data_IF_027050119876
#
_entry.id   IF_027050119876
#
_cell.length_a   1.000
_cell.length_b   1.000
_cell.length_c   1.000
_cell.angle_alpha   90.00
_cell.angle_beta   90.00
_cell.angle_gamma   90.00
#
_symmetry.space_group_name_H-M   'P 1'
#
loop_
_entity.id
_entity.type
_entity.pdbx_description
1 polymer ?
#
# COMPACT_ATOMS: atom_id res chain seq x y z
N UNK A 1 16.77 -37.24 -23.62
CA UNK A 1 17.55 -35.35 -23.14
C UNK A 1 16.88 -34.46 -24.39
N UNK A 2 15.94 -33.60 -23.54
CA UNK A 2 14.97 -32.53 -23.73
C UNK A 2 14.84 -31.68 -22.91
N UNK A 3 15.98 -30.47 -23.66
CA UNK A 3 16.70 -29.37 -23.15
C UNK A 3 15.23 -27.85 -22.56
N UNK A 4 15.10 -28.42 -21.24
CA UNK A 4 13.98 -28.14 -20.52
C UNK A 4 14.90 -25.87 -20.49
N UNK A 5 14.12 -25.18 -21.34
CA UNK A 5 14.38 -23.64 -21.38
C UNK A 5 14.44 -23.36 -20.00
N UNK A 6 15.20 -23.15 -19.19
CA UNK A 6 15.19 -22.14 -18.13
C UNK A 6 14.61 -20.74 -18.02
N UNK A 7 13.14 -20.25 -18.24
CA UNK A 7 13.12 -18.88 -18.75
C UNK A 7 13.88 -18.02 -17.38
N UNK A 8 14.44 -17.25 -18.06
CA UNK A 8 15.07 -16.15 -17.44
C UNK A 8 14.53 -15.19 -16.08
N UNK A 9 12.80 -15.37 -16.29
CA UNK A 9 12.39 -14.66 -15.49
C UNK A 9 12.47 -15.91 -14.46
N UNK A 10 12.54 -15.39 -13.06
CA UNK A 10 12.17 -16.29 -11.81
C UNK A 10 10.45 -15.80 -11.42
N UNK A 11 9.91 -16.60 -10.22
CA UNK A 11 8.69 -16.50 -10.40
C UNK A 11 8.36 -15.03 -10.26
N UNK A 12 7.38 -14.74 -10.75
CA UNK A 12 7.31 -13.11 -10.99
C UNK A 12 6.44 -12.83 -9.60
N UNK A 13 7.17 -11.62 -8.67
CA UNK A 13 6.14 -11.25 -7.75
C UNK A 13 4.66 -11.25 -7.60
N UNK A 14 4.06 -11.98 -7.45
CA UNK A 14 2.16 -11.78 -6.86
C UNK A 14 1.89 -10.80 -6.54
N UNK A 15 1.65 -9.70 -7.43
CA UNK A 15 1.06 -8.42 -6.87
C UNK A 15 -0.48 -9.32 -6.25
N UNK A 16 -0.36 -9.17 -5.05
CA UNK A 16 -1.43 -9.61 -4.36
C UNK A 16 -2.92 -8.47 -4.24
N UNK A 17 -3.62 -8.21 -4.70
CA UNK A 17 -4.66 -7.59 -4.57
C UNK A 17 -5.68 -8.20 -3.45
N UNK A 18 -5.84 -7.62 -1.95
CA UNK A 18 -7.27 -8.01 -1.50
C UNK A 18 -8.49 -6.89 -1.38
N UNK A 19 -9.73 -7.94 -1.77
CA UNK A 19 -11.09 -7.03 -2.33
C UNK A 19 -11.44 -6.91 -0.90
N UNK A 20 -12.12 -5.77 -0.04
CA UNK A 20 -12.37 -5.10 0.41
C UNK A 20 -14.03 -5.12 0.12
N UNK A 21 -14.52 -5.67 1.25
CA UNK A 21 -16.33 -5.38 0.53
C UNK A 21 -16.49 -4.64 2.24
N UNK A 22 -17.42 -3.01 2.10
CA UNK A 22 -18.23 -2.43 2.80
C UNK A 22 -18.80 -1.64 2.80
N UNK A 23 -20.41 -1.78 4.52
CA UNK A 23 -21.22 -0.83 3.39
C UNK A 23 -20.61 0.81 3.74
N UNK A 24 -20.80 1.04 2.25
CA UNK A 24 -21.01 2.58 2.33
C UNK A 24 -22.48 3.45 2.06
N UNK A 25 -22.61 4.26 3.28
CA UNK A 25 -23.78 5.36 3.36
C UNK A 25 -23.88 5.77 2.06
N UNK A 26 -25.28 5.87 1.50
CA UNK A 26 -25.92 6.55 0.48
C UNK A 26 -25.32 7.98 0.52
N UNK A 27 -24.90 9.15 1.33
CA UNK A 27 -24.21 10.15 1.49
C UNK A 27 -23.16 9.75 1.10
N UNK A 28 -22.68 9.39 1.69
CA UNK A 28 -20.59 9.55 1.45
C UNK A 28 -20.54 8.91 0.30
N UNK A 29 -21.27 8.09 -0.15
CA UNK A 29 -20.89 7.77 -1.91
C UNK A 29 -21.53 9.12 -2.81
N UNK A 30 -22.29 9.68 -2.85
CA UNK A 30 -22.94 10.69 -3.60
C UNK A 30 -21.32 11.85 -3.12
N UNK A 31 -21.03 12.63 -1.94
CA UNK A 31 -19.79 13.12 -1.78
C UNK A 31 -19.13 12.20 -3.18
N UNK A 32 -18.20 11.07 -2.55
CA UNK A 32 -17.30 10.85 -3.38
C UNK A 32 -17.54 10.89 -4.77
N UNK A 33 -18.67 10.98 -5.34
CA UNK A 33 -18.95 11.06 -7.07
C UNK A 33 -18.93 12.63 -7.25
N UNK A 34 -19.61 13.10 -6.36
CA UNK A 34 -19.20 14.86 -6.43
C UNK A 34 -17.43 14.94 -7.01
N UNK A 35 -17.16 14.39 -5.75
CA UNK A 35 -15.38 14.61 -5.71
C UNK A 35 -14.94 14.06 -7.18
N UNK A 36 -15.39 12.79 -7.35
CA UNK A 36 -14.91 11.94 -9.07
C UNK A 36 -14.84 13.33 -10.18
N UNK A 37 -16.49 13.87 -10.29
CA UNK A 37 -16.12 15.13 -11.32
C UNK A 37 -15.69 16.10 -11.02
N UNK A 38 -15.15 16.35 -9.65
CA UNK A 38 -14.49 17.52 -9.72
C UNK A 38 -13.17 17.50 -9.96
N UNK A 39 -12.11 16.48 -9.72
CA UNK A 39 -11.42 16.21 -10.11
C UNK A 39 -11.09 15.42 -11.56
N UNK A 40 -12.21 14.91 -12.11
CA UNK A 40 -12.30 14.98 -13.52
C UNK A 40 -12.06 16.57 -14.49
N UNK A 41 -12.80 17.48 -13.57
CA UNK A 41 -12.69 18.74 -14.36
C UNK A 41 -11.15 19.42 -14.07
N UNK A 42 -10.26 19.22 -13.12
CA UNK A 42 -9.25 19.74 -12.80
C UNK A 42 -8.07 18.89 -13.78
N UNK A 43 -8.08 17.65 -13.96
CA UNK A 43 -7.22 16.84 -14.64
C UNK A 43 -7.36 16.29 -15.77
N UNK A 44 -8.82 16.57 -16.61
CA UNK A 44 -9.15 15.86 -17.74
C UNK A 44 -9.06 14.62 -18.23
N UNK A 45 -9.25 13.85 -16.91
CA UNK A 45 -9.72 12.17 -16.75
C UNK A 45 -10.54 11.85 -15.88
N UNK A 46 -11.92 11.42 -16.14
CA UNK A 46 -13.00 10.67 -15.68
C UNK A 46 -12.32 9.78 -14.62
N UNK A 47 -12.56 9.77 -13.37
CA UNK A 47 -12.03 8.70 -12.32
C UNK A 47 -12.82 8.40 -11.77
N UNK A 48 -13.43 6.90 -11.40
CA UNK A 48 -14.35 6.45 -10.31
C UNK A 48 -14.22 6.31 -9.32
N UNK A 49 -15.34 6.85 -8.30
CA UNK A 49 -15.09 6.38 -6.73
C UNK A 49 -14.27 4.84 -6.19
N UNK A 50 -14.28 4.40 -7.00
CA UNK A 50 -13.56 3.06 -6.14
C UNK A 50 -12.22 3.29 -7.08
N UNK A 51 -11.90 4.15 -7.46
CA UNK A 51 -10.52 4.17 -8.03
C UNK A 51 -9.76 4.99 -7.22
N UNK A 52 -10.13 5.78 -6.61
CA UNK A 52 -9.64 7.02 -5.99
C UNK A 52 -9.91 7.20 -4.27
N UNK A 53 -10.59 5.83 -3.89
CA UNK A 53 -10.84 5.30 -2.35
C UNK A 53 -9.58 5.01 -1.91
N UNK A 54 -8.65 3.86 -2.59
CA UNK A 54 -7.75 3.35 -2.09
C UNK A 54 -6.73 4.29 -2.18
N UNK A 55 -6.34 5.73 -3.18
CA UNK A 55 -5.49 6.81 -2.93
C UNK A 55 -5.98 7.70 -1.74
N UNK A 56 -7.70 7.90 -1.63
CA UNK A 56 -7.43 8.61 -0.64
C UNK A 56 -7.13 7.97 0.67
N UNK A 57 -7.70 6.48 0.96
CA UNK A 57 -7.43 5.99 2.49
C UNK A 57 -5.53 5.99 2.36
N UNK A 58 -4.96 5.65 1.52
CA UNK A 58 -3.33 5.91 1.52
C UNK A 58 -2.59 7.08 1.82
N UNK A 59 -3.42 8.49 1.14
CA UNK A 59 -3.04 9.78 1.74
C UNK A 59 -3.53 9.72 2.94
N UNK A 60 -4.83 9.06 3.59
CA UNK A 60 -5.12 9.60 5.21
C UNK A 60 -4.40 8.80 5.79
N UNK A 61 -4.14 7.43 5.64
CA UNK A 61 -3.01 6.67 6.48
C UNK A 61 -1.27 7.70 6.60
N UNK A 62 -1.32 7.53 5.41
CA UNK A 62 0.14 8.85 5.73
C UNK A 62 0.09 10.03 6.41
N UNK A 63 -1.20 10.46 6.45
CA UNK A 63 -1.02 12.27 6.93
C UNK A 63 -1.83 11.84 8.51
N UNK A 64 -1.93 10.42 9.03
CA UNK A 64 -2.00 10.26 10.67
C UNK A 64 -0.88 10.07 11.09
N UNK A 65 -0.31 10.77 11.99
CA UNK A 65 0.84 11.07 12.74
C UNK A 65 0.87 10.08 13.89
N UNK A 66 -0.70 9.92 14.35
CA UNK A 66 -0.62 9.14 15.50
C UNK A 66 -0.67 7.90 15.36
N UNK A 67 -1.17 7.48 14.13
CA UNK A 67 -1.06 6.18 13.55
C UNK A 67 0.09 5.85 12.99
N UNK A 68 1.07 6.76 12.43
CA UNK A 68 2.83 6.62 12.24
C UNK A 68 3.47 6.24 13.84
N UNK A 69 3.66 6.71 14.68
CA UNK A 69 4.01 7.20 15.79
C UNK A 69 4.11 5.37 16.10
N UNK A 70 2.70 4.60 16.19
CA UNK A 70 2.67 3.49 16.25
C UNK A 70 3.06 2.45 15.38
N UNK A 71 3.13 2.43 14.49
CA UNK A 71 3.55 1.81 13.38
C UNK A 71 4.87 1.55 13.31
N UNK A 72 6.09 2.81 13.58
CA UNK A 72 7.34 2.54 13.59
C UNK A 72 7.91 1.91 13.80
N UNK A 73 7.14 1.17 15.90
CA UNK A 73 7.30 0.34 16.32
C UNK A 73 7.25 -0.86 15.90
N UNK A 74 6.43 -1.58 14.59
CA UNK A 74 6.30 -2.63 14.10
C UNK A 74 7.49 -2.62 12.61
N UNK A 75 7.10 -1.76 11.87
CA UNK A 75 7.89 -1.89 10.72
C UNK A 75 9.81 -2.24 10.97
N UNK A 76 10.50 -1.23 11.88
CA UNK A 76 11.50 -1.32 12.06
C UNK A 76 12.28 -3.03 12.65
N UNK A 77 11.66 -3.72 12.98
CA UNK A 77 11.65 -5.11 13.77
C UNK A 77 11.69 -5.97 12.56
N UNK A 78 11.35 -5.65 11.47
CA UNK A 78 11.15 -6.69 10.43
C UNK A 78 12.25 -6.73 9.46
N UNK A 79 12.90 -5.43 9.22
CA UNK A 79 13.88 -5.12 8.66
C UNK A 79 15.28 -5.72 9.37
N UNK A 80 15.58 -5.88 10.69
CA UNK A 80 17.27 -5.83 11.13
C UNK A 80 16.86 -7.70 11.28
N UNK A 81 17.23 -8.09 9.67
CA UNK A 81 18.18 -9.50 9.49
C UNK A 81 19.49 -9.43 9.83
N UNK A 82 20.05 -8.45 10.05
CA UNK A 82 21.23 -8.10 10.17
C UNK A 82 22.19 -8.24 11.66
N UNK A 83 23.10 -9.72 11.51
CA UNK A 83 23.21 -9.97 12.95
C UNK A 83 24.82 -8.76 13.28
N UNK A 84 24.94 -8.45 14.23
CA UNK A 84 26.12 -7.45 14.41
C UNK A 84 26.61 -7.80 16.05
N UNK A 85 27.31 -9.57 15.69
CA UNK A 85 28.32 -9.53 16.68
C UNK A 85 29.29 -8.69 17.10
N UNK A 86 28.64 -7.98 17.66
CA UNK A 86 29.31 -7.06 19.02
C UNK A 86 30.06 -8.03 20.04
N UNK A 87 31.52 -8.13 19.85
CA UNK A 87 32.38 -9.26 20.71
C UNK A 87 32.96 -8.19 21.42
N UNK A 88 32.10 -8.51 22.60
CA UNK A 88 32.94 -7.90 24.26
C UNK A 88 34.21 -8.45 24.49
N UNK A 89 35.46 -7.95 24.57
CA UNK A 89 36.50 -8.07 25.49
C UNK A 89 37.49 -7.06 25.44
N UNK A 90 37.88 -6.57 26.86
CA UNK A 90 38.57 -7.23 27.69
C UNK A 90 38.74 -5.86 28.46
N UNK A 91 39.16 -5.77 29.73
CA UNK A 91 38.90 -5.48 30.90
C UNK A 91 39.74 -4.02 31.14
#
# INVERSE_FOLDING_TARGET
MNTTRKLRLGPLPKVESVKLAFACPVSLKADLDRYAALHAQVYGEAVDATTLIPHMLEAFMQGDRGFQRNSASKHALQNAGGVTISGCRTP
#
